data_IF_840381505978
#
_entry.id   IF_840381505978
#
_cell.length_a   1.000
_cell.length_b   1.000
_cell.length_c   1.000
_cell.angle_alpha   90.00
_cell.angle_beta   90.00
_cell.angle_gamma   90.00
#
_symmetry.space_group_name_H-M   'P 1'
#
loop_
_entity.id
_entity.type
_entity.pdbx_description
1 polymer ?
#
# COMPACT_ATOMS: atom_id res chain seq x y z
N UNK A 1 14.52 -25.29 -23.87
CA UNK A 1 14.12 -24.70 -22.89
C UNK A 1 12.91 -24.82 -22.62
N UNK A 2 12.68 -26.11 -21.39
CA UNK A 2 11.70 -26.85 -20.87
C UNK A 2 10.41 -25.29 -20.35
N UNK A 3 9.35 -25.44 -21.00
CA UNK A 3 8.23 -24.26 -20.55
C UNK A 3 7.95 -24.59 -19.03
N UNK A 4 8.66 -24.08 -18.21
CA UNK A 4 7.64 -24.18 -16.43
C UNK A 4 6.53 -24.13 -16.89
N UNK A 5 5.36 -25.61 -16.26
CA UNK A 5 4.07 -25.35 -16.14
C UNK A 5 3.35 -24.27 -15.39
N UNK A 6 2.49 -23.39 -15.81
CA UNK A 6 2.16 -22.39 -15.08
C UNK A 6 1.53 -22.53 -13.87
N UNK A 7 1.89 -22.18 -12.69
CA UNK A 7 1.23 -22.67 -11.73
C UNK A 7 -0.34 -22.15 -11.46
N UNK A 8 -1.62 -22.94 -11.02
CA UNK A 8 -2.49 -22.71 -10.21
C UNK A 8 -2.77 -21.32 -10.23
N UNK A 9 -4.00 -20.36 -10.59
CA UNK A 9 -3.99 -19.27 -10.82
C UNK A 9 -4.47 -18.81 -9.51
N UNK A 10 -5.24 -19.58 -8.22
CA UNK A 10 -5.36 -19.51 -6.87
C UNK A 10 -4.13 -19.52 -5.93
N UNK A 11 -3.21 -19.91 -6.69
CA UNK A 11 -2.11 -20.02 -5.80
C UNK A 11 -1.44 -18.64 -5.94
N UNK A 12 -0.91 -18.38 -7.38
CA UNK A 12 -0.80 -16.80 -7.84
C UNK A 12 -1.50 -15.69 -7.01
N UNK A 13 -2.86 -15.85 -6.76
CA UNK A 13 -3.55 -15.00 -6.54
C UNK A 13 -3.22 -14.72 -4.16
N UNK A 14 -3.35 -15.72 -4.35
CA UNK A 14 -3.02 -16.04 -2.88
C UNK A 14 -1.76 -15.27 -2.73
N UNK A 15 -0.66 -15.82 -3.29
CA UNK A 15 1.25 -15.13 -2.87
C UNK A 15 1.08 -13.87 -2.92
N UNK A 16 0.07 -13.08 -3.86
CA UNK A 16 -0.27 -11.28 -4.18
C UNK A 16 -0.72 -10.89 -3.09
N UNK A 17 -1.80 -11.53 -2.86
CA UNK A 17 -2.76 -11.07 -1.45
C UNK A 17 -1.62 -11.37 -0.31
N UNK A 18 -1.22 -12.05 -0.01
CA UNK A 18 -0.39 -12.38 1.14
C UNK A 18 0.89 -11.17 1.36
N UNK A 19 1.21 -11.07 0.15
CA UNK A 19 2.73 -10.09 -0.55
C UNK A 19 1.86 -8.49 0.40
N UNK A 20 0.92 -8.42 -0.39
CA UNK A 20 0.01 -7.27 -0.06
C UNK A 20 -0.20 -6.76 1.17
N UNK A 21 -0.29 -8.09 2.10
CA UNK A 21 -1.09 -7.89 3.38
C UNK A 21 0.18 -7.73 4.12
N UNK A 22 1.71 -8.07 3.93
CA UNK A 22 2.52 -8.06 4.64
C UNK A 22 3.09 -6.75 4.27
N UNK A 23 3.13 -6.07 2.93
CA UNK A 23 4.14 -4.66 2.82
C UNK A 23 3.22 -3.96 3.57
N UNK A 24 1.44 -3.53 3.58
CA UNK A 24 0.72 -2.75 4.29
C UNK A 24 1.04 -2.93 5.91
N UNK A 25 1.38 -4.30 6.74
CA UNK A 25 1.32 -4.49 7.95
C UNK A 25 2.74 -3.73 8.21
N UNK A 26 3.47 -3.53 7.55
CA UNK A 26 4.89 -3.09 7.85
C UNK A 26 4.89 -1.57 7.73
N UNK A 27 3.77 -0.50 7.54
CA UNK A 27 3.45 0.75 7.74
C UNK A 27 2.20 0.56 9.12
N UNK A 28 2.77 0.33 10.11
CA UNK A 28 1.28 0.65 11.39
C UNK A 28 0.53 2.02 10.82
N UNK A 29 1.03 2.90 10.77
CA UNK A 29 0.37 4.26 10.35
C UNK A 29 -1.15 4.17 9.47
N UNK A 30 -0.75 3.57 8.56
CA UNK A 30 -2.10 2.79 7.73
C UNK A 30 -2.94 2.52 8.42
N UNK A 31 -3.41 1.68 9.59
CA UNK A 31 -3.85 1.36 10.36
C UNK A 31 -4.85 2.61 11.34
N UNK A 32 -4.27 3.19 11.47
CA UNK A 32 -4.10 4.53 12.35
C UNK A 32 -5.11 5.58 11.24
N UNK A 33 -4.86 5.67 9.86
CA UNK A 33 -5.42 6.62 9.22
C UNK A 33 -6.85 5.95 8.51
N UNK A 34 -6.79 4.40 8.80
CA UNK A 34 -8.43 4.03 8.49
C UNK A 34 -7.96 3.70 6.54
N UNK A 35 -6.44 2.93 6.22
CA UNK A 35 -6.84 3.13 4.84
C UNK A 35 -6.25 1.83 4.77
N UNK A 36 -7.34 1.73 3.13
CA UNK A 36 -7.46 0.08 2.63
C UNK A 36 -7.06 -0.37 1.32
N UNK A 37 -6.35 -0.81 1.07
CA UNK A 37 -5.89 -1.30 -0.67
C UNK A 37 -6.41 -1.67 -1.10
N UNK A 38 -7.37 -1.72 -2.55
CA UNK A 38 -7.81 -2.50 -3.51
C UNK A 38 -6.98 -3.26 -4.30
N UNK A 39 -6.45 -4.39 -4.80
CA UNK A 39 -6.21 -4.71 -5.84
C UNK A 39 -6.89 -5.31 -7.20
N UNK A 40 -6.21 -4.90 -8.10
CA UNK A 40 -6.20 -4.91 -9.63
C UNK A 40 -4.88 -5.51 -10.27
N UNK A 41 -4.68 -6.93 -10.20
CA UNK A 41 -3.65 -6.82 -10.96
C UNK A 41 -2.05 -6.60 -9.97
N UNK A 42 -1.79 -5.69 -11.28
CA UNK A 42 -0.38 -5.20 -10.51
C UNK A 42 -0.35 -3.74 -10.40
N UNK A 43 -2.18 -3.29 -10.65
CA UNK A 43 -2.69 -1.68 -9.67
C UNK A 43 -3.27 -1.75 -8.64
N UNK A 44 -2.88 -0.95 -7.79
CA UNK A 44 -3.90 -0.80 -6.36
C UNK A 44 -4.27 0.33 -6.08
N UNK A 45 -5.75 0.51 -5.76
CA UNK A 45 -6.64 1.84 -5.20
C UNK A 45 -6.72 1.53 -4.05
N UNK A 46 -6.06 2.79 -3.01
CA UNK A 46 -6.10 3.14 -1.41
C UNK A 46 -6.99 3.85 -1.26
N UNK A 47 -8.02 3.60 -0.17
CA UNK A 47 -9.30 4.13 0.17
C UNK A 47 -8.63 4.34 1.47
N UNK A 48 -8.92 5.66 2.43
CA UNK A 48 -9.39 5.86 3.48
C UNK A 48 -10.71 6.11 3.67
N UNK A 49 -10.99 5.36 4.34
CA UNK A 49 -12.38 5.11 5.41
C UNK A 49 -12.34 6.38 5.93
N UNK A 50 -13.75 6.91 5.81
CA UNK A 50 -14.18 8.33 6.85
C UNK A 50 -13.81 7.85 8.17
N UNK A 51 -12.88 8.31 9.48
CA UNK A 51 -12.94 8.27 10.88
C UNK A 51 -13.14 10.12 11.79
N UNK A 52 -14.03 10.12 12.59
CA UNK A 52 -14.78 11.30 13.30
C UNK A 52 -12.90 12.19 13.92
N UNK A 53 -11.73 10.73 14.36
CA UNK A 53 -10.85 11.86 14.27
C UNK A 53 -9.96 11.87 13.29
N UNK A 54 -10.20 12.19 11.81
CA UNK A 54 -9.24 12.45 10.94
C UNK A 54 -9.72 14.22 10.98
N UNK A 55 -11.07 14.42 11.20
CA UNK A 55 -11.75 15.29 10.96
C UNK A 55 -10.83 16.72 12.00
N UNK A 56 -10.15 17.54 11.16
CA UNK A 56 -9.58 18.73 11.60
C UNK A 56 -10.48 19.77 11.98
N UNK A 57 -11.75 20.29 11.04
CA UNK A 57 -12.45 21.13 11.65
C UNK A 57 -13.60 20.86 11.76
N UNK A 58 -14.36 20.60 13.35
CA UNK A 58 -15.45 20.22 13.82
C UNK A 58 -16.93 21.04 12.91
N UNK A 59 -16.67 22.12 12.61
CA UNK A 59 -17.64 23.32 12.31
C UNK A 59 -17.76 23.06 11.27
N UNK A 60 -16.55 23.05 10.00
CA UNK A 60 -16.78 22.65 8.33
C UNK A 60 -16.62 21.33 8.31
N UNK A 61 -17.19 20.28 9.08
CA UNK A 61 -16.61 18.67 8.86
C UNK A 61 -15.73 18.70 7.96
N UNK A 62 -14.34 19.22 8.01
CA UNK A 62 -13.63 19.46 6.96
C UNK A 62 -12.12 18.37 7.41
N UNK A 63 -11.57 17.53 6.49
CA UNK A 63 -10.69 16.33 6.42
C UNK A 63 -9.49 17.31 7.00
N UNK A 64 -8.49 16.91 7.63
CA UNK A 64 -7.50 17.43 8.47
C UNK A 64 -6.58 16.95 7.39
N UNK A 65 -5.94 18.43 6.89
CA UNK A 65 -5.00 18.53 5.54
C UNK A 65 -3.72 18.00 5.70
N UNK A 66 -2.94 17.62 6.83
CA UNK A 66 -2.52 16.55 7.33
C UNK A 66 -2.58 15.12 6.96
N UNK A 67 -3.96 15.01 7.36
CA UNK A 67 -4.44 13.22 7.26
C UNK A 67 -4.52 12.90 5.83
N UNK A 68 -5.12 14.34 4.90
CA UNK A 68 -4.49 13.95 3.55
C UNK A 68 -3.71 13.63 3.29
N UNK A 69 -2.09 14.24 3.15
CA UNK A 69 -1.29 15.13 3.05
C UNK A 69 -0.51 13.11 3.30
N UNK A 70 -0.43 12.69 3.97
CA UNK A 70 -0.36 11.16 5.12
C UNK A 70 -1.29 10.30 4.23
N UNK A 71 -2.04 10.37 3.50
CA UNK A 71 -2.69 9.52 2.94
C UNK A 71 -2.39 9.13 1.84
N UNK A 72 -1.99 10.56 1.22
CA UNK A 72 -1.43 10.50 0.01
C UNK A 72 0.24 10.33 -0.13
N UNK A 73 0.63 10.11 0.42
CA UNK A 73 2.40 9.31 0.77
C UNK A 73 2.38 8.04 0.97
N UNK A 74 1.20 7.41 1.56
CA UNK A 74 0.83 6.15 2.52
C UNK A 74 1.08 5.34 1.03
N UNK A 75 -0.16 6.13 0.10
CA UNK A 75 -0.98 5.04 -1.28
C UNK A 75 0.61 5.71 -1.90
N UNK A 76 1.55 6.55 -1.98
CA UNK A 76 2.67 6.82 -2.88
C UNK A 76 3.50 5.53 -2.79
N UNK A 77 3.91 5.39 -1.55
CA UNK A 77 4.86 4.41 -1.19
C UNK A 77 4.52 3.16 -0.67
N UNK A 78 3.33 2.85 -0.97
CA UNK A 78 2.84 1.36 -1.29
C UNK A 78 2.97 0.85 -2.75
N UNK A 79 2.49 1.54 -2.90
CA UNK A 79 2.11 1.58 -4.84
C UNK A 79 3.59 1.06 -5.43
N UNK A 80 4.70 2.29 -5.38
CA UNK A 80 6.60 2.04 -5.21
C UNK A 80 6.23 0.69 -5.57
N UNK A 81 6.44 0.34 -3.77
CA UNK A 81 6.61 -0.27 -2.98
C UNK A 81 6.29 -1.74 -4.10
N UNK A 82 5.05 -2.01 -4.28
CA UNK A 82 3.94 -2.87 -5.04
C UNK A 82 4.58 -3.31 -6.08
N UNK A 83 5.18 -2.46 -7.31
CA UNK A 83 5.05 -1.68 -8.64
C UNK A 83 7.34 -2.33 -8.96
N UNK A 84 7.85 -2.03 -7.45
CA UNK A 84 9.28 -2.81 -8.16
C UNK A 84 9.69 -4.31 -7.42
N UNK A 85 8.54 -4.35 -6.58
CA UNK A 85 8.40 -6.26 -5.67
C UNK A 85 7.78 -6.81 -6.58
N UNK A 86 6.89 -6.55 -7.78
CA UNK A 86 5.91 -7.32 -8.50
C UNK A 86 6.98 -8.37 -9.15
N UNK A 87 8.05 -8.48 -9.87
CA UNK A 87 8.42 -9.53 -10.19
C UNK A 87 8.34 -10.73 -9.48
N UNK A 88 9.44 -10.29 -8.32
CA UNK A 88 9.76 -11.17 -7.21
C UNK A 88 8.87 -11.95 -6.24
N UNK A 89 7.85 -10.70 -6.36
CA UNK A 89 6.14 -11.83 -5.49
C UNK A 89 5.51 -12.60 -6.72
N UNK A 90 5.70 -12.37 -8.84
CA UNK A 90 5.29 -13.54 -9.73
C UNK A 90 6.32 -14.72 -9.47
N UNK A 91 7.72 -14.60 -9.02
CA UNK A 91 8.38 -15.78 -9.55
C UNK A 91 8.47 -16.21 -7.86
N UNK A 92 8.20 -15.67 -6.90
CA UNK A 92 7.72 -16.49 -5.67
C UNK A 92 9.39 -16.50 -5.01
N UNK A 93 10.47 -15.40 -5.65
CA UNK A 93 11.44 -15.04 -4.53
C UNK A 93 11.50 -14.02 -3.34
N UNK A 94 10.56 -13.26 -3.37
CA UNK A 94 10.01 -12.19 -2.33
C UNK A 94 8.74 -12.89 -1.99
N UNK A 95 8.84 -13.46 -0.57
CA UNK A 95 7.99 -14.00 0.29
C UNK A 95 7.32 -12.74 1.55
N UNK A 96 6.41 -13.23 1.61
CA UNK A 96 5.64 -12.25 3.00
C UNK A 96 6.38 -12.26 4.44
N UNK A 97 6.92 -13.44 4.43
CA UNK A 97 7.81 -13.52 6.05
C UNK A 97 9.20 -13.04 5.78
N UNK A 98 9.72 -12.81 4.40
CA UNK A 98 10.84 -11.68 4.28
C UNK A 98 10.46 -10.19 4.20
N UNK A 99 9.14 -10.01 4.11
CA UNK A 99 9.05 -8.69 3.89
C UNK A 99 8.46 -8.17 5.27
N UNK A 100 8.11 -9.10 6.18
CA UNK A 100 7.46 -9.35 7.69
C UNK A 100 8.80 -8.79 8.33
N UNK A 101 9.56 -9.72 7.73
CA UNK A 101 10.79 -9.60 9.31
C UNK A 101 11.94 -8.74 8.88
N UNK A 102 11.54 -7.94 7.37
CA UNK A 102 12.57 -6.63 7.18
C UNK A 102 13.87 -7.08 6.58
N UNK A 103 14.04 -8.56 6.73
CA UNK A 103 15.38 -9.00 5.49
C UNK A 103 15.36 -9.10 4.40
N UNK A 104 16.00 -8.59 3.80
CA UNK A 104 15.89 -8.05 2.36
C UNK A 104 14.51 -7.43 1.41
N UNK A 105 14.18 -7.14 2.10
CA UNK A 105 12.72 -5.70 1.85
C UNK A 105 13.14 -4.64 3.03
N UNK A 106 12.89 -3.41 2.00
CA UNK A 106 12.93 -2.29 2.48
C UNK A 106 12.06 -1.21 1.76
N UNK A 107 11.25 -0.37 2.52
CA UNK A 107 10.25 0.44 2.15
C UNK A 107 10.96 1.73 1.26
N UNK A 108 10.76 2.20 0.74
CA UNK A 108 11.25 3.29 -0.50
C UNK A 108 10.72 4.59 0.56
N UNK A 109 12.20 5.10 0.74
CA UNK A 109 11.91 6.33 1.52
C UNK A 109 11.51 7.46 0.65
N UNK A 110 10.56 8.18 1.31
CA UNK A 110 10.22 9.33 1.03
C UNK A 110 11.47 10.82 0.18
N UNK A 111 11.50 10.84 -0.71
CA UNK A 111 12.37 12.12 -0.56
C UNK A 111 11.94 13.59 -0.87
N UNK A 112 11.31 13.40 -1.36
CA UNK A 112 10.37 15.02 -1.55
C UNK A 112 8.69 14.31 -2.19
N UNK A 113 7.87 15.16 -1.58
CA UNK A 113 6.47 15.07 -2.00
C UNK A 113 6.00 16.38 -1.74
N UNK A 114 5.00 16.78 -2.81
CA UNK A 114 4.06 18.25 -2.71
C UNK A 114 2.45 17.52 -3.01
N UNK A 115 1.65 18.52 -2.11
CA UNK A 115 0.49 18.41 -2.26
C UNK A 115 -0.49 19.48 -2.50
N UNK A 116 -0.75 19.87 -3.80
CA UNK A 116 -2.01 20.94 -3.81
C UNK A 116 -3.37 20.36 -3.28
N UNK A 117 -4.03 21.33 -2.74
CA UNK A 117 -5.34 21.43 -2.39
C UNK A 117 -6.50 22.04 -2.69
N UNK A 118 -6.95 20.99 -3.33
CA UNK A 118 -7.96 22.07 -4.59
C UNK A 118 -9.14 22.34 -4.14
N UNK A 119 -9.65 21.53 -3.26
CA UNK A 119 -10.94 22.34 -2.31
C UNK A 119 -11.11 21.67 -0.45
N UNK A 120 -11.51 22.23 0.14
CA UNK A 120 -12.10 21.37 1.38
C UNK A 120 -12.24 20.08 1.54
N UNK A 121 -12.36 19.37 1.89
CA UNK A 121 -11.99 17.41 1.83
C UNK A 121 -12.90 17.65 3.20
#
# INVERSE_FOLDING_TARGET
MALRTPEPVQVVKQRRDDALAAIVAAIPYIQFLNVSFERRGDELTAVMAYRDTLIGNPALPALHGGAIAAFLEVAAVIELTWATAWAAIEDGTLTPEAITSGHQFALPKTIDFTVDYLRSG
#
